data_IF_391043083332
#
_entry.id   IF_391043083332
#
_cell.length_a   1.000
_cell.length_b   1.000
_cell.length_c   1.000
_cell.angle_alpha   90.00
_cell.angle_beta   90.00
_cell.angle_gamma   90.00
#
_symmetry.space_group_name_H-M   'P 1'
#
loop_
_entity.id
_entity.type
_entity.pdbx_description
1 polymer ?
#
# COMPACT_ATOMS: atom_id res chain seq x y z
N UNK A 1 -28.26 10.31 19.16
CA UNK A 1 -28.01 11.15 17.65
C UNK A 1 -26.21 10.06 17.52
N UNK A 2 -26.97 9.31 15.71
CA UNK A 2 -25.19 8.59 15.58
C UNK A 2 -24.24 9.44 14.99
N UNK A 3 -23.22 9.07 15.54
CA UNK A 3 -21.85 10.16 14.46
C UNK A 3 -21.76 9.92 13.56
N UNK A 4 -21.66 11.14 12.54
CA UNK A 4 -21.49 10.65 11.32
C UNK A 4 -19.98 10.35 10.94
N UNK A 5 -20.05 9.88 9.65
CA UNK A 5 -18.96 9.14 9.18
C UNK A 5 -17.59 10.19 9.12
N UNK A 6 -18.16 11.67 8.56
CA UNK A 6 -17.19 12.90 8.56
C UNK A 6 -16.87 13.13 10.29
N UNK A 7 -17.43 12.60 11.07
CA UNK A 7 -17.29 12.90 12.30
C UNK A 7 -16.29 12.47 13.36
N UNK A 8 -15.66 11.41 12.79
CA UNK A 8 -15.12 10.50 13.67
C UNK A 8 -13.56 11.44 13.74
N UNK A 9 -12.70 10.43 14.53
CA UNK A 9 -11.35 11.41 14.41
C UNK A 9 -10.19 10.69 13.73
N UNK A 10 -9.71 11.67 13.22
CA UNK A 10 -8.78 10.70 12.13
C UNK A 10 -8.00 10.00 12.69
N UNK A 11 -7.49 8.87 11.85
CA UNK A 11 -6.55 7.38 12.43
C UNK A 11 -5.35 7.72 12.12
N UNK A 12 -4.93 7.76 13.36
CA UNK A 12 -3.32 7.70 13.70
C UNK A 12 -2.66 7.29 12.07
N UNK A 13 -1.14 7.68 11.82
CA UNK A 13 -0.27 7.36 10.95
C UNK A 13 0.05 5.90 11.51
N UNK A 14 -0.50 4.70 10.66
CA UNK A 14 -0.01 3.46 11.04
C UNK A 14 1.61 3.09 11.24
N UNK A 15 2.27 3.91 10.13
CA UNK A 15 3.83 3.84 10.34
C UNK A 15 4.66 4.64 11.51
N UNK A 16 3.57 5.63 12.04
CA UNK A 16 4.79 6.21 12.83
C UNK A 16 4.95 5.58 14.20
N UNK A 17 5.80 5.65 14.67
CA UNK A 17 6.59 4.84 15.82
C UNK A 17 6.61 3.46 15.79
N UNK A 18 6.30 2.64 14.72
CA UNK A 18 7.00 1.69 14.08
C UNK A 18 8.39 1.81 13.71
N UNK A 19 9.20 0.72 14.19
CA UNK A 19 10.14 0.09 13.82
C UNK A 19 10.39 -0.42 12.07
N UNK A 20 11.40 -0.26 11.25
CA UNK A 20 12.68 0.81 11.83
C UNK A 20 12.31 2.21 11.78
N UNK A 21 12.59 3.25 11.75
CA UNK A 21 12.82 4.69 11.45
C UNK A 21 13.77 5.24 10.69
N UNK A 22 14.41 3.92 10.09
CA UNK A 22 15.18 4.21 8.69
C UNK A 22 14.53 4.16 7.26
N UNK A 23 14.58 5.34 6.24
CA UNK A 23 13.95 5.52 5.56
C UNK A 23 14.63 5.66 4.44
N UNK A 24 13.91 5.41 2.72
CA UNK A 24 14.47 5.69 1.59
C UNK A 24 13.52 6.83 0.57
N UNK A 25 13.51 6.55 -0.42
CA UNK A 25 13.12 7.34 -1.47
C UNK A 25 12.52 6.61 -2.33
N UNK A 26 10.62 6.81 -1.98
CA UNK A 26 10.00 6.22 -3.24
C UNK A 26 8.86 6.99 -4.28
N UNK A 27 8.66 7.24 -5.34
CA UNK A 27 8.41 8.09 -6.34
C UNK A 27 7.17 7.48 -7.22
N UNK A 28 6.00 8.35 -7.74
CA UNK A 28 5.23 8.15 -8.49
C UNK A 28 5.52 8.92 -10.02
N UNK A 29 5.03 8.15 -11.17
CA UNK A 29 4.43 9.12 -12.22
C UNK A 29 3.74 9.95 -12.03
N UNK A 30 2.63 8.78 -11.58
CA UNK A 30 1.40 8.80 -11.25
C UNK A 30 0.57 9.74 -9.83
N UNK A 31 1.49 9.70 -8.89
CA UNK A 31 0.67 10.59 -7.62
C UNK A 31 2.27 11.38 -7.21
N UNK A 32 1.25 12.01 -6.02
CA UNK A 32 2.01 13.41 -5.66
C UNK A 32 2.17 13.25 -3.73
N UNK A 33 3.16 13.21 -2.99
CA UNK A 33 2.46 12.89 -1.74
C UNK A 33 1.46 13.84 -1.29
N UNK A 34 0.78 13.55 -0.49
CA UNK A 34 -0.05 14.51 0.16
C UNK A 34 -1.26 15.12 -0.87
N UNK A 35 -1.17 15.08 -1.93
CA UNK A 35 -2.12 15.45 -2.98
C UNK A 35 -3.20 14.48 -3.40
N UNK A 36 -4.02 14.85 -4.07
CA UNK A 36 -5.89 13.55 -3.95
C UNK A 36 -5.04 12.90 -5.15
N UNK A 37 -5.53 11.77 -5.06
CA UNK A 37 -5.27 10.73 -6.11
C UNK A 37 -5.80 10.93 -6.99
N UNK A 38 -5.57 10.73 -8.54
CA UNK A 38 -6.03 10.87 -9.81
C UNK A 38 -7.24 9.68 -10.23
N UNK A 39 -8.17 10.10 -11.05
CA UNK A 39 -9.28 9.05 -10.78
C UNK A 39 -9.15 7.73 -11.36
N UNK A 40 -8.06 7.67 -12.03
CA UNK A 40 -7.53 6.62 -13.14
C UNK A 40 -7.49 5.19 -12.03
N UNK A 41 -7.16 6.06 -10.69
CA UNK A 41 -6.59 5.38 -9.50
C UNK A 41 -7.75 4.67 -8.81
N UNK A 42 -8.82 5.05 -8.91
CA UNK A 42 -9.97 4.47 -7.43
C UNK A 42 -10.29 3.43 -8.42
N UNK A 43 -11.37 3.09 -7.87
CA UNK A 43 -12.04 1.67 -7.80
C UNK A 43 -13.51 2.21 -8.73
N UNK A 44 -13.40 3.58 -9.00
CA UNK A 44 -14.76 3.45 -10.18
C UNK A 44 -14.43 4.25 -11.54
N UNK A 45 -13.18 4.87 -11.29
CA UNK A 45 -12.55 5.62 -12.28
C UNK A 45 -11.90 4.45 -13.90
N UNK A 46 -10.80 3.85 -12.91
CA UNK A 46 -10.24 2.88 -13.75
C UNK A 46 -9.52 1.77 -12.72
N UNK A 47 -9.52 1.85 -11.66
CA UNK A 47 -8.73 0.78 -10.75
C UNK A 47 -7.35 0.22 -11.32
N UNK A 48 -6.83 1.09 -11.57
CA UNK A 48 -5.40 0.75 -12.59
C UNK A 48 -4.43 1.28 -11.14
N UNK A 49 -3.75 0.39 -10.86
CA UNK A 49 -2.02 0.78 -10.01
C UNK A 49 -1.09 1.61 -10.65
N UNK A 50 -0.86 2.13 -9.48
CA UNK A 50 0.17 3.58 -10.14
C UNK A 50 1.10 3.44 -9.88
N UNK A 51 2.37 3.49 -11.09
CA UNK A 51 3.71 3.60 -10.40
C UNK A 51 4.46 3.80 -10.08
N UNK A 52 5.00 3.09 -9.09
CA UNK A 52 5.90 3.52 -8.11
C UNK A 52 7.76 3.21 -8.18
N UNK A 53 8.35 3.83 -8.02
CA UNK A 53 9.61 3.37 -8.33
C UNK A 53 10.51 3.86 -6.98
N UNK A 54 11.56 3.44 -6.49
CA UNK A 54 12.47 3.34 -5.29
C UNK A 54 13.85 3.48 -5.34
N UNK A 55 14.66 3.96 -4.61
CA UNK A 55 15.44 4.07 -4.41
C UNK A 55 16.36 4.58 -3.40
N UNK A 56 17.56 4.28 -2.60
CA UNK A 56 18.37 4.67 -1.66
C UNK A 56 18.21 3.92 -0.33
N UNK A 57 17.69 2.72 -0.65
CA UNK A 57 17.46 2.01 0.33
C UNK A 57 18.94 1.61 0.97
N UNK A 58 18.54 0.67 1.96
CA UNK A 58 20.06 0.39 2.65
C UNK A 58 20.66 -1.24 2.20
N UNK A 59 22.15 -1.61 1.68
CA UNK A 59 23.12 -2.01 0.78
C UNK A 59 22.59 -3.59 1.55
N UNK A 60 22.43 -3.87 2.73
CA UNK A 60 21.43 -4.76 3.61
C UNK A 60 20.32 -5.44 2.89
N UNK A 61 19.73 -4.66 1.91
CA UNK A 61 18.39 -5.19 1.59
C UNK A 61 18.60 -6.66 0.44
N UNK A 62 17.74 -7.45 0.90
CA UNK A 62 17.70 -8.64 -0.06
C UNK A 62 16.34 -8.64 -0.75
N UNK A 63 14.95 -8.31 -0.44
CA UNK A 63 14.11 -8.00 -0.96
C UNK A 63 13.29 -6.91 -0.75
N UNK A 64 12.32 -6.52 -1.26
CA UNK A 64 10.60 -5.72 -1.00
C UNK A 64 9.53 -6.21 -0.87
N UNK A 65 8.79 -5.92 0.04
CA UNK A 65 7.08 -5.74 -0.08
C UNK A 65 6.23 -4.18 -0.44
N UNK A 66 5.52 -4.05 -1.17
CA UNK A 66 4.77 -3.31 -1.42
C UNK A 66 3.14 -2.82 -0.52
N UNK A 67 3.00 -2.19 -0.58
CA UNK A 67 1.64 -2.20 0.00
C UNK A 67 0.54 -0.63 0.10
N UNK A 68 -0.60 -0.79 0.14
CA UNK A 68 -1.34 -0.03 -0.08
C UNK A 68 -2.31 0.25 1.06
N UNK A 69 -2.37 1.21 1.87
CA UNK A 69 -3.78 1.34 3.03
C UNK A 69 -4.34 2.36 3.48
N UNK A 70 -5.17 2.17 3.96
CA UNK A 70 -6.28 2.93 3.70
C UNK A 70 -6.73 3.49 5.59
N UNK A 71 -5.99 4.06 6.41
CA UNK A 71 -6.32 3.60 7.74
C UNK A 71 -7.42 4.48 8.34
N UNK A 72 -8.07 5.18 7.24
CA UNK A 72 -9.34 6.62 7.70
C UNK A 72 -10.58 5.41 7.17
N UNK A 73 -10.38 4.56 6.69
CA UNK A 73 -11.83 3.59 6.31
C UNK A 73 -12.41 3.15 7.55
N UNK A 74 -14.13 3.64 7.39
CA UNK A 74 -15.04 3.38 8.57
C UNK A 74 -14.47 1.69 8.81
N UNK A 75 -14.31 1.24 8.82
CA UNK A 75 -13.56 -0.33 9.84
C UNK A 75 -12.80 -0.06 11.09
N UNK A 76 -12.86 -1.35 12.33
CA UNK A 76 -12.32 -0.98 13.21
C UNK A 76 -10.68 -1.01 12.72
N UNK A 77 -10.49 -1.88 11.54
CA UNK A 77 -8.79 -1.96 10.95
C UNK A 77 -8.18 -1.55 10.19
N UNK A 78 -8.89 -0.28 9.64
CA UNK A 78 -8.37 0.31 8.36
C UNK A 78 -8.74 -0.88 7.03
N UNK A 79 -8.50 -0.64 6.14
CA UNK A 79 -8.43 -1.37 4.72
C UNK A 79 -7.26 -1.32 4.17
N UNK A 80 -7.01 -2.73 3.80
CA UNK A 80 -5.60 -2.92 2.81
C UNK A 80 -6.39 -3.18 1.19
N UNK A 81 -5.90 -2.02 0.65
CA UNK A 81 -6.14 -2.01 -1.32
C UNK A 81 -5.50 -2.81 -2.35
N UNK A 82 -3.73 -3.25 -1.52
CA UNK A 82 -3.01 -3.87 -2.02
C UNK A 82 -1.94 -4.34 -1.31
N UNK A 83 -1.55 -5.18 -1.66
CA UNK A 83 0.35 -6.20 -1.58
C UNK A 83 0.87 -6.91 -2.08
N UNK A 84 1.79 -6.63 -2.73
CA UNK A 84 2.54 -6.96 -3.57
C UNK A 84 4.09 -7.83 -2.88
N UNK A 85 4.72 -9.30 -2.15
CA UNK A 85 5.46 -9.76 -1.51
C UNK A 85 6.54 -10.35 -2.58
N UNK A 86 7.45 -10.13 -1.93
CA UNK A 86 8.66 -11.26 -2.61
C UNK A 86 9.22 -10.75 -3.99
N UNK A 87 9.61 -9.32 -3.94
CA UNK A 87 9.85 -8.45 -4.69
C UNK A 87 11.49 -8.63 -4.56
N UNK A 88 11.83 -9.25 -5.79
CA UNK A 88 13.43 -9.37 -6.22
C UNK A 88 14.07 -8.07 -5.74
N UNK A 89 15.58 -7.71 -4.93
CA UNK A 89 15.99 -6.42 -4.88
C UNK A 89 16.64 -5.54 -6.07
N UNK A 90 16.72 -6.68 -7.11
CA UNK A 90 16.66 -6.46 -8.26
C UNK A 90 16.06 -5.58 -8.84
N UNK A 91 14.57 -5.76 -8.41
CA UNK A 91 13.52 -4.79 -9.07
C UNK A 91 12.96 -4.08 -8.46
N UNK A 92 13.29 -2.30 -8.70
CA UNK A 92 13.52 -1.30 -7.99
C UNK A 92 11.81 -0.19 -8.27
N UNK A 93 10.84 -0.66 -9.03
CA UNK A 93 10.03 -0.27 -9.55
C UNK A 93 8.63 -1.21 -9.84
N UNK A 94 7.44 -0.54 -9.73
CA UNK A 94 6.30 -1.44 -10.30
C UNK A 94 5.51 -0.48 -11.81
N UNK A 95 5.17 -1.27 -12.60
CA UNK A 95 4.95 -0.32 -13.26
C UNK A 95 3.13 0.15 -13.03
N UNK A 96 2.79 1.30 -13.84
CA UNK A 96 1.03 1.70 -13.68
C UNK A 96 0.86 0.51 -14.23
N UNK A 97 -0.20 -0.95 -13.49
CA UNK A 97 -1.27 -1.82 -13.86
C UNK A 97 -0.54 -2.60 -13.12
N UNK A 98 0.66 -3.10 -12.58
CA UNK A 98 1.35 -4.06 -12.35
C UNK A 98 0.28 -4.78 -11.20
N UNK A 99 -0.30 -4.00 -10.17
CA UNK A 99 -1.76 -4.87 -9.36
C UNK A 99 -2.74 -5.33 -10.39
N UNK A 100 -2.44 -5.51 -11.30
CA UNK A 100 -3.43 -6.62 -12.07
C UNK A 100 -3.55 -7.81 -12.08
N UNK A 101 -2.59 -7.93 -11.77
CA UNK A 101 -2.13 -9.87 -11.92
C UNK A 101 -0.65 -10.26 -11.52
N UNK A 102 -0.67 -11.42 -10.91
CA UNK A 102 1.36 -11.50 -10.90
C UNK A 102 1.58 -11.69 -12.22
N UNK A 103 1.30 -11.98 -13.35
CA UNK A 103 1.83 -11.83 -15.20
C UNK A 103 2.40 -10.54 -15.03
N UNK A 104 2.01 -9.75 -13.95
CA UNK A 104 2.69 -8.24 -14.35
C UNK A 104 3.58 -7.86 -13.86
N UNK A 105 4.55 -8.93 -12.42
CA UNK A 105 5.45 -8.58 -11.73
C UNK A 105 6.56 -9.39 -12.42
N UNK A 106 7.80 -9.32 -12.05
CA UNK A 106 8.69 -9.52 -12.30
C UNK A 106 9.13 -10.64 -11.12
N UNK A 107 10.21 -12.02 -11.35
CA UNK A 107 10.70 -12.66 -10.37
C UNK A 107 9.78 -13.36 -9.77
N UNK A 108 10.11 -13.87 -8.39
CA UNK A 108 9.30 -14.47 -7.63
C UNK A 108 7.67 -13.57 -7.14
N UNK A 109 7.94 -12.41 -7.21
CA UNK A 109 6.82 -11.56 -6.80
C UNK A 109 5.21 -12.02 -6.82
N UNK A 110 4.46 -12.12 -5.99
CA UNK A 110 3.21 -12.10 -5.99
C UNK A 110 2.33 -11.14 -5.29
N UNK A 111 1.11 -11.47 -5.47
CA UNK A 111 0.12 -10.72 -4.52
C UNK A 111 -1.15 -11.23 -3.80
N UNK A 112 -0.53 -10.83 -2.22
CA UNK A 112 -1.78 -11.15 -1.66
C UNK A 112 -2.87 -10.62 -1.33
N UNK A 113 -4.22 -11.40 -1.00
CA UNK A 113 -5.46 -11.35 -0.97
C UNK A 113 -5.55 -10.08 -0.14
N UNK A 114 -6.05 -8.89 -0.94
CA UNK A 114 -6.47 -7.35 0.17
C UNK A 114 -8.08 -7.77 0.76
N UNK A 115 -8.38 -6.79 1.18
CA UNK A 115 -9.83 -6.91 2.24
C UNK A 115 -10.82 -6.82 1.33
N UNK A 116 -10.57 -6.40 -0.12
CA UNK A 116 -11.82 -6.69 -0.84
C UNK A 116 -11.93 -8.28 -1.62
N UNK A 117 -11.02 -9.33 -0.99
CA UNK A 117 -11.40 -10.39 -1.13
C UNK A 117 -10.14 -10.71 -2.95
N UNK A 118 -9.86 -10.30 -3.38
CA UNK A 118 -8.74 -10.22 -4.46
C UNK A 118 -7.23 -10.25 -4.23
N UNK A 119 -6.74 -11.26 -5.19
CA UNK A 119 -5.04 -10.96 -5.42
C UNK A 119 -4.81 -9.73 -6.47
N UNK A 120 -4.99 -8.84 -5.88
CA UNK A 120 -5.12 -7.52 -7.14
C UNK A 120 -4.97 -6.50 -6.38
N UNK A 121 -4.44 -5.10 -6.95
CA UNK A 121 -4.93 -3.19 -6.11
C UNK A 121 -6.33 -3.21 -6.59
N UNK A 122 -6.71 -2.99 -5.24
CA UNK A 122 -8.21 -2.33 -5.50
C UNK A 122 -8.01 -0.74 -5.10
N UNK A 123 -8.49 0.01 -6.05
CA UNK A 123 -8.35 1.42 -5.81
C UNK A 123 -9.50 1.97 -4.93
N UNK A 124 -8.53 3.49 -4.64
CA UNK A 124 -9.63 4.46 -3.97
C UNK A 124 -11.03 4.03 -3.80
N UNK A 125 -12.15 3.72 -2.82
CA UNK A 125 -13.73 3.52 -2.66
C UNK A 125 -14.34 4.21 -1.96
N UNK A 126 -13.63 5.73 -1.09
CA UNK A 126 -14.01 6.05 0.66
C UNK A 126 -15.66 5.80 0.29
N UNK A 127 -16.76 5.80 1.47
CA UNK A 127 -17.84 6.37 1.03
C UNK A 127 -18.56 7.53 0.73
N UNK A 128 -19.48 8.10 -0.23
CA UNK A 128 -19.95 9.23 -0.87
C UNK A 128 -19.96 10.24 1.08
N UNK A 129 -19.92 11.41 0.77
CA UNK A 129 -20.00 12.29 1.84
C UNK A 129 -19.23 12.00 2.99
N UNK A 130 -18.45 11.08 3.12
CA UNK A 130 -17.06 11.18 3.72
C UNK A 130 -15.98 12.47 3.58
N UNK A 131 -15.02 12.31 4.90
CA UNK A 131 -14.08 13.28 4.47
C UNK A 131 -13.09 12.63 3.70
N UNK A 132 -11.86 12.83 2.68
CA UNK A 132 -10.82 12.26 1.80
C UNK A 132 -10.21 11.39 2.98
N UNK A 133 -10.01 10.05 2.48
CA UNK A 133 -9.28 9.19 2.73
C UNK A 133 -7.87 9.45 2.50
N UNK A 134 -6.78 9.03 3.21
CA UNK A 134 -5.43 8.55 2.80
C UNK A 134 -5.35 6.95 2.74
N UNK A 135 -4.15 6.98 1.54
CA UNK A 135 -4.38 5.41 0.70
C UNK A 135 -2.53 5.83 1.04
N UNK A 136 -2.09 5.10 1.73
CA UNK A 136 -0.34 5.42 2.25
C UNK A 136 -0.26 4.02 1.55
N UNK A 137 0.71 4.45 0.46
CA UNK A 137 1.71 3.40 -0.55
C UNK A 137 3.10 3.23 0.44
N UNK A 138 3.62 1.68 0.36
CA UNK A 138 4.53 2.05 1.62
C UNK A 138 5.45 1.28 1.04
N UNK A 139 6.82 0.82 0.77
CA UNK A 139 7.97 0.07 0.35
C UNK A 139 8.54 -0.21 1.40
N UNK A 140 8.81 -1.58 1.45
CA UNK A 140 9.69 -1.77 2.86
C UNK A 140 10.72 -2.85 1.94
N UNK A 141 11.92 -2.64 2.91
CA UNK A 141 13.45 -3.09 2.53
C UNK A 141 13.32 -4.06 3.34
N UNK A 142 13.64 -5.38 2.92
CA UNK A 142 13.57 -6.87 3.61
C UNK A 142 15.14 -6.72 3.88
N UNK A 143 16.02 -7.44 5.14
CA UNK A 143 17.10 -8.35 5.02
C UNK A 143 17.61 -9.69 4.73
N UNK A 144 15.99 -10.44 4.02
CA UNK A 144 15.86 -11.35 3.95
C UNK A 144 15.25 -11.89 2.55
N UNK A 145 15.47 -13.03 0.97
CA UNK A 145 14.98 -12.90 0.14
C UNK A 145 13.41 -13.06 -0.09
N UNK A 146 12.76 -13.77 0.99
CA UNK A 146 11.62 -13.97 1.20
C UNK A 146 11.09 -14.48 2.83
N UNK A 147 9.72 -14.19 3.48
CA UNK A 147 9.56 -15.14 4.53
C UNK A 147 9.29 -16.32 4.55
N UNK A 148 8.92 -16.92 3.16
CA UNK A 148 8.46 -18.06 2.98
C UNK A 148 6.58 -17.91 3.06
N UNK A 149 6.14 -16.82 2.94
CA UNK A 149 4.69 -17.17 3.09
C UNK A 149 4.02 -17.23 1.81
N UNK A 150 2.99 -18.00 2.09
CA UNK A 150 2.29 -18.41 0.61
C UNK A 150 0.91 -17.25 0.33
N UNK A 151 0.16 -17.23 -0.79
CA UNK A 151 -0.88 -16.20 -1.32
C UNK A 151 -2.09 -16.19 -0.29
N UNK A 152 -2.15 -17.66 0.87
CA UNK A 152 -3.37 -17.50 1.77
C UNK A 152 -2.57 -16.71 2.99
N UNK A 153 -1.61 -15.90 2.87
CA UNK A 153 -1.09 -15.50 4.07
C UNK A 153 -1.95 -14.11 4.38
N UNK A 154 -2.73 -14.06 5.29
CA UNK A 154 -3.29 -12.48 5.85
C UNK A 154 -2.51 -11.01 5.81
N UNK A 155 -2.68 -10.17 5.28
CA UNK A 155 -1.59 -8.88 5.20
C UNK A 155 -1.48 -8.48 6.37
N UNK A 156 -2.30 -8.59 7.14
CA UNK A 156 -1.76 -8.28 8.77
C UNK A 156 -0.89 -9.10 9.64
N UNK A 157 -0.98 -10.50 8.79
CA UNK A 157 -0.10 -11.36 9.21
C UNK A 157 1.44 -11.21 8.75
N UNK A 158 1.74 -11.26 7.60
CA UNK A 158 2.96 -11.14 6.55
C UNK A 158 3.18 -9.70 7.39
N UNK A 159 2.72 -8.60 7.20
CA UNK A 159 3.35 -7.32 7.85
C UNK A 159 4.14 -7.65 9.43
N UNK A 160 2.94 -8.20 10.07
CA UNK A 160 3.89 -8.37 11.28
C UNK A 160 5.18 -9.54 11.28
N UNK A 161 4.82 -10.36 10.80
CA UNK A 161 6.27 -11.45 10.56
C UNK A 161 7.33 -10.44 9.79
N UNK A 162 7.16 -10.10 8.99
CA UNK A 162 8.10 -8.56 8.34
C UNK A 162 8.68 -7.52 9.13
N UNK A 163 7.63 -7.33 10.11
CA UNK A 163 8.60 -6.30 11.49
C UNK A 163 10.18 -6.64 11.80
N UNK A 164 10.43 -8.27 12.07
CA UNK A 164 11.46 -8.64 12.01
C UNK A 164 12.93 -8.19 11.33
N UNK A 165 12.04 -8.04 9.75
CA UNK A 165 13.25 -8.21 8.94
C UNK A 165 13.44 -6.92 7.75
N UNK A 166 11.91 -5.75 8.40
CA UNK A 166 12.23 -4.29 7.92
C UNK A 166 12.88 -3.53 8.04
N UNK A 167 14.16 -3.53 7.73
CA UNK A 167 15.76 -2.77 8.34
C UNK A 167 14.95 -1.16 7.38
N UNK A 168 14.34 -0.88 6.64
CA UNK A 168 14.03 0.41 6.20
C UNK A 168 12.49 0.55 5.04
N UNK A 169 11.98 1.40 5.29
CA UNK A 169 10.94 1.86 4.80
C UNK A 169 10.78 3.00 3.90
N UNK A 170 9.96 3.34 3.08
CA UNK A 170 9.34 4.44 2.10
C UNK A 170 8.14 4.65 1.88
N UNK A 171 7.63 5.88 2.32
CA UNK A 171 5.91 5.65 2.01
C UNK A 171 5.45 7.19 1.29
N UNK A 172 4.45 7.23 -0.10
CA UNK A 172 3.67 7.81 -0.43
C UNK A 172 2.45 7.54 -0.24
N UNK A 173 1.91 9.00 0.04
CA UNK A 173 0.33 9.15 0.54
C UNK A 173 -0.34 10.12 -0.42
N UNK A 174 -1.34 9.35 -1.37
CA UNK A 174 -2.52 10.28 -1.44
C UNK A 174 -3.61 9.88 -1.01
N UNK A 175 -4.39 10.86 -1.07
CA UNK A 175 -5.86 11.33 -1.21
C UNK A 175 -7.03 10.74 -1.71
N UNK A 176 -7.76 10.90 -1.48
CA UNK A 176 -9.13 10.45 -2.37
C UNK A 176 -10.68 11.00 -1.68
N UNK A 177 -11.43 11.69 -2.03
CA UNK A 177 -13.11 11.80 -1.57
C UNK A 177 -14.30 11.47 -2.46
N UNK A 178 -14.61 10.81 -2.32
CA UNK A 178 -15.99 10.28 -3.04
C UNK A 178 -17.23 11.29 -3.46
N UNK A 179 -17.32 12.63 -4.16
CA UNK A 179 -17.94 13.65 -4.15
C UNK A 179 -19.52 13.58 -3.27
N UNK A 180 -20.08 13.67 -2.39
CA UNK A 180 -21.57 13.98 -2.35
C UNK A 180 -22.32 14.08 -3.41
N UNK A 181 -23.00 13.27 -3.47
CA UNK A 181 -24.38 13.41 -4.38
C UNK A 181 -25.32 14.60 -4.33
#
# INVERSE_FOLDING_TARGET
MGMRLFDRPLAPNPYEGLSPSATFTVVSQDLSNGLPMPKLHTAEGGNISPHLEWSGFPDQTESFFVSCFDPDAPTPSGFWHWMVIDIPVSCTSLARGAGSSDLELDGSAFHLRGDHGDHSYFGAAPPAGDRPHRYIFSVHALDIPTLGCDDDTSLAMYSFEALEHTIARATLTATYQTPSN
#
